data_IF_203044461177
#
_entry.id   IF_203044461177
#
_cell.length_a   1.000
_cell.length_b   1.000
_cell.length_c   1.000
_cell.angle_alpha   90.00
_cell.angle_beta   90.00
_cell.angle_gamma   90.00
#
_symmetry.space_group_name_H-M   'P 1'
#
loop_
_entity.id
_entity.type
_entity.pdbx_description
1 polymer ?
#
# COMPACT_ATOMS: atom_id res chain seq x y z
N UNK A 1 -7.46 10.39 -12.51
CA UNK A 1 -6.84 8.76 -12.10
C UNK A 1 -7.09 8.04 -13.17
N UNK A 2 -6.25 6.97 -14.11
CA UNK A 2 -6.89 6.89 -15.32
C UNK A 2 -7.18 5.02 -14.59
N UNK A 3 -6.09 4.45 -14.10
CA UNK A 3 -6.72 3.25 -13.98
C UNK A 3 -6.36 2.99 -12.39
N UNK A 4 -7.43 1.94 -11.91
CA UNK A 4 -7.08 1.11 -10.23
C UNK A 4 -6.99 -0.21 -10.80
N UNK A 5 -6.01 -1.14 -9.92
CA UNK A 5 -6.50 -2.05 -9.78
C UNK A 5 -5.57 -2.78 -8.45
N UNK A 6 -6.21 -3.95 -8.07
CA UNK A 6 -6.05 -4.60 -6.76
C UNK A 6 -5.60 -5.95 -6.79
N UNK A 7 -4.06 -6.15 -6.00
CA UNK A 7 -3.06 -7.54 -6.55
C UNK A 7 -2.48 -7.52 -5.03
N UNK A 8 -1.29 -8.42 -5.72
CA UNK A 8 -0.17 -8.28 -4.55
C UNK A 8 1.12 -8.22 -4.82
N UNK A 9 2.16 -8.11 -4.06
CA UNK A 9 3.18 -7.30 -4.35
C UNK A 9 4.11 -7.39 -3.12
N UNK A 10 5.42 -7.21 -3.32
CA UNK A 10 6.65 -7.69 -2.45
C UNK A 10 6.66 -8.76 -1.76
N UNK A 11 6.37 -9.66 -2.43
CA UNK A 11 6.56 -10.81 -1.82
C UNK A 11 7.80 -12.04 -3.18
N UNK A 12 7.57 -12.99 -2.42
CA UNK A 12 8.24 -14.08 -3.47
C UNK A 12 7.63 -15.18 -4.23
N UNK A 13 6.45 -15.42 -3.51
CA UNK A 13 5.45 -16.21 -4.26
C UNK A 13 5.39 -15.75 -6.34
N UNK A 14 5.36 -16.93 -7.55
CA UNK A 14 4.96 -15.94 -8.49
C UNK A 14 3.60 -16.75 -8.74
N UNK A 15 2.95 -15.69 -9.40
CA UNK A 15 1.41 -15.62 -9.82
C UNK A 15 0.34 -16.55 -8.42
N UNK A 16 0.62 -16.07 -7.52
CA UNK A 16 -0.29 -16.30 -6.04
C UNK A 16 -1.60 -15.74 -6.53
N UNK A 17 -2.41 -16.90 -6.04
CA UNK A 17 -3.52 -16.79 -5.31
C UNK A 17 -4.42 -16.45 -4.11
N UNK A 18 -5.48 -15.26 -4.29
CA UNK A 18 -6.35 -14.93 -3.25
C UNK A 18 -5.59 -15.79 -1.38
N UNK A 19 -5.92 -17.34 -2.26
CA UNK A 19 -6.03 -18.11 -0.73
C UNK A 19 -4.41 -18.28 -0.78
N UNK A 20 -3.41 -18.24 -1.58
CA UNK A 20 -2.10 -18.27 -1.55
C UNK A 20 -1.36 -17.12 -0.22
N UNK A 21 -1.94 -15.91 -0.67
CA UNK A 21 -2.11 -14.89 -0.24
C UNK A 21 -2.46 -14.54 1.29
N UNK A 22 -3.70 -15.14 1.69
CA UNK A 22 -4.31 -15.33 3.03
C UNK A 22 -3.49 -16.37 3.76
N UNK A 23 -2.66 -17.14 3.13
CA UNK A 23 -1.52 -17.87 4.50
C UNK A 23 -0.48 -17.27 4.71
N UNK A 24 -0.22 -15.92 4.78
CA UNK A 24 1.00 -15.57 5.15
C UNK A 24 2.43 -15.89 4.67
N UNK A 25 2.43 -17.01 4.05
CA UNK A 25 4.02 -17.45 3.80
C UNK A 25 4.10 -16.88 2.69
N UNK A 26 3.62 -16.39 1.49
CA UNK A 26 3.93 -15.41 -0.07
C UNK A 26 5.05 -14.46 0.03
N UNK A 27 4.70 -13.82 1.75
CA UNK A 27 5.34 -12.63 1.34
C UNK A 27 4.99 -11.35 1.28
N UNK A 28 3.84 -11.29 0.02
CA UNK A 28 2.88 -10.17 -0.37
C UNK A 28 2.16 -9.58 0.37
N UNK A 29 2.46 -8.28 -0.20
CA UNK A 29 0.80 -7.20 0.47
C UNK A 29 0.01 -7.28 -0.38
N UNK A 30 -1.83 -7.23 0.19
CA UNK A 30 -2.19 -7.14 -0.47
C UNK A 30 -2.34 -5.20 -0.48
N UNK A 31 -2.06 -4.93 -2.01
CA UNK A 31 -1.67 -3.91 -3.08
C UNK A 31 -2.93 -3.10 -3.91
N UNK A 32 -2.84 -1.71 -3.96
CA UNK A 32 -3.70 -0.72 -5.18
C UNK A 32 -2.67 -0.21 -6.31
N UNK A 33 -2.57 -0.95 -7.12
CA UNK A 33 -1.47 -0.42 -7.94
C UNK A 33 -2.71 1.18 -8.85
N UNK A 34 -1.90 2.17 -8.98
CA UNK A 34 -2.37 3.34 -9.56
C UNK A 34 -1.60 3.91 -10.71
N UNK A 35 -2.76 3.95 -11.55
CA UNK A 35 -2.38 4.73 -12.71
C UNK A 35 -2.82 6.21 -12.98
N UNK A 36 -2.11 6.89 -13.19
CA UNK A 36 -2.42 8.36 -12.94
C UNK A 36 -1.49 9.54 -13.84
N UNK A 37 -2.20 10.19 -14.24
CA UNK A 37 -1.50 11.72 -15.05
C UNK A 37 -1.21 12.70 -14.47
N UNK A 38 0.68 12.77 -14.13
CA UNK A 38 1.05 13.86 -13.33
C UNK A 38 0.58 15.38 -13.30
N UNK A 39 -0.02 15.52 -14.29
CA UNK A 39 -0.77 17.03 -14.87
C UNK A 39 -2.27 17.09 -13.95
N UNK A 40 -2.79 15.86 -13.85
CA UNK A 40 -4.49 16.07 -13.32
C UNK A 40 -3.72 16.21 -11.85
N UNK A 41 -2.86 14.78 -11.05
CA UNK A 41 -2.65 14.74 -9.53
C UNK A 41 -1.38 14.36 -9.63
N UNK A 42 -0.80 15.18 -8.34
CA UNK A 42 0.49 14.80 -8.27
C UNK A 42 0.64 13.61 -7.29
N UNK A 43 2.14 13.16 -7.56
CA UNK A 43 2.49 12.04 -6.49
C UNK A 43 2.86 12.15 -5.00
N UNK A 44 1.90 14.05 -4.56
CA UNK A 44 2.42 14.12 -3.12
C UNK A 44 0.79 13.65 -3.02
N UNK A 45 0.01 14.32 -3.49
CA UNK A 45 -1.44 14.37 -3.43
C UNK A 45 -1.82 12.65 -3.49
N UNK A 46 -1.25 11.96 -3.75
CA UNK A 46 -1.52 10.17 -3.86
C UNK A 46 -0.91 9.86 -2.20
N UNK A 47 0.28 10.28 -2.25
CA UNK A 47 0.81 10.18 -0.75
C UNK A 47 -0.14 10.72 -0.01
N UNK A 48 -0.57 12.11 0.22
CA UNK A 48 -1.68 12.20 1.39
C UNK A 48 -2.28 11.37 1.13
N UNK A 49 -3.69 10.69 0.21
CA UNK A 49 -4.29 10.17 -0.21
C UNK A 49 -4.36 9.09 1.14
N UNK A 50 -2.60 8.20 0.74
CA UNK A 50 -2.31 7.13 1.51
C UNK A 50 -2.27 7.20 2.84
N UNK A 51 -2.04 8.03 3.09
CA UNK A 51 -1.79 8.38 4.58
C UNK A 51 -2.58 8.73 5.33
N UNK A 52 -3.77 8.97 4.72
CA UNK A 52 -5.00 9.84 5.23
C UNK A 52 -6.42 8.45 5.10
N UNK A 53 -6.25 7.43 4.44
CA UNK A 53 -7.44 6.07 4.38
C UNK A 53 -6.81 5.08 4.87
N UNK A 54 -5.42 5.01 6.11
CA UNK A 54 -5.28 3.91 6.58
C UNK A 54 -4.72 4.44 8.24
N UNK A 55 -4.35 3.38 8.99
CA UNK A 55 -3.62 3.39 10.31
C UNK A 55 -2.11 2.96 9.60
N UNK A 56 -1.25 3.66 9.71
CA UNK A 56 0.30 3.33 9.15
C UNK A 56 0.59 2.98 10.53
N UNK A 57 0.27 3.02 11.83
CA UNK A 57 0.97 2.50 12.71
C UNK A 57 0.79 1.56 13.12
N UNK A 58 0.02 0.31 13.06
CA UNK A 58 -0.15 -0.99 13.37
C UNK A 58 0.28 -2.30 11.99
N UNK A 59 1.77 -2.69 13.11
CA UNK A 59 2.98 -3.20 12.48
C UNK A 59 1.81 -4.83 11.57
N UNK A 60 2.02 -5.02 10.42
CA UNK A 60 1.02 -6.62 9.86
C UNK A 60 -0.51 -6.62 10.43
N UNK A 61 -1.15 -5.23 10.31
CA UNK A 61 -2.64 -5.13 10.30
C UNK A 61 -3.29 -3.96 10.03
N UNK A 62 -4.62 -4.56 10.18
CA UNK A 62 -5.27 -2.72 9.34
C UNK A 62 -6.89 -3.01 9.93
N UNK A 63 -7.14 -2.35 10.72
CA UNK A 63 -8.30 -2.65 11.48
C UNK A 63 -8.67 -3.95 12.01
N UNK A 64 -9.24 -4.75 11.59
CA UNK A 64 -10.20 -6.22 12.29
C UNK A 64 -8.95 -7.31 11.86
N UNK A 65 -8.19 -6.62 10.35
CA UNK A 65 -7.61 -7.83 9.44
C UNK A 65 -5.79 -7.98 9.72
N UNK A 66 -5.83 -9.07 10.11
CA UNK A 66 -4.84 -8.84 10.50
C UNK A 66 -3.49 -10.33 9.72
N UNK A 67 -2.12 -9.90 9.83
CA UNK A 67 -1.21 -10.62 8.85
C UNK A 67 -0.47 -9.52 8.18
N UNK A 68 0.71 -10.46 7.38
CA UNK A 68 1.67 -9.76 6.79
C UNK A 68 1.10 -9.14 5.68
N UNK A 69 0.09 -9.69 4.77
CA UNK A 69 -0.55 -9.07 3.71
C UNK A 69 -1.02 -7.93 4.23
N UNK A 70 -1.63 -7.17 5.22
CA UNK A 70 -2.36 -6.11 5.31
C UNK A 70 -1.16 -5.11 5.96
N UNK A 71 -0.38 -5.11 5.81
CA UNK A 71 1.27 -4.35 6.09
C UNK A 71 1.06 -3.14 5.37
N UNK A 72 1.15 -1.95 6.14
CA UNK A 72 1.50 -0.35 5.44
C UNK A 72 2.61 -0.63 4.76
N UNK A 73 2.49 -0.32 3.08
CA UNK A 73 3.53 -0.61 2.54
C UNK A 73 3.26 0.72 0.95
N UNK A 74 4.53 1.04 1.07
CA UNK A 74 4.99 2.16 -0.19
C UNK A 74 5.48 1.29 -1.43
N UNK A 75 5.77 1.17 -2.81
CA UNK A 75 6.08 0.09 -3.59
C UNK A 75 6.40 1.56 -4.74
N UNK A 76 7.53 1.88 -4.20
CA UNK A 76 8.60 3.27 -5.70
C UNK A 76 8.20 2.82 -7.08
N UNK A 77 8.63 3.32 -7.68
CA UNK A 77 8.71 3.21 -9.05
C UNK A 77 10.03 3.90 -9.27
N UNK A 78 10.40 5.23 -9.25
CA UNK A 78 11.61 5.92 -9.09
C UNK A 78 12.04 6.43 -7.78
N UNK A 79 13.52 6.94 -7.78
CA UNK A 79 14.17 7.24 -6.75
C UNK A 79 13.31 9.00 -6.50
N UNK A 80 12.52 9.48 -7.49
CA UNK A 80 12.26 10.53 -6.82
C UNK A 80 10.82 10.33 -6.29
N UNK A 81 10.16 9.12 -6.61
CA UNK A 81 8.84 8.86 -5.49
C UNK A 81 9.77 8.15 -4.10
N UNK A 82 10.90 7.64 -4.06
CA UNK A 82 11.26 7.32 -2.64
C UNK A 82 11.58 8.20 -1.96
N UNK A 83 12.06 9.25 -2.47
CA UNK A 83 12.67 10.35 -1.47
C UNK A 83 11.28 11.31 -0.78
N UNK A 84 10.41 11.31 -1.60
CA UNK A 84 9.31 12.12 -1.34
C UNK A 84 8.42 11.29 -0.47
N UNK A 85 8.22 9.68 -0.27
CA UNK A 85 7.78 9.13 0.57
C UNK A 85 8.73 8.69 1.67
N UNK A 86 9.90 8.97 1.50
CA UNK A 86 10.61 8.65 3.03
C UNK A 86 10.74 10.50 3.84
N UNK A 87 10.56 11.25 2.68
CA UNK A 87 10.08 12.57 3.43
C UNK A 87 8.77 13.04 3.80
N UNK A 88 7.54 12.69 3.60
CA UNK A 88 6.51 12.65 4.33
C UNK A 88 6.40 11.37 5.39
N UNK A 89 7.24 10.16 5.06
CA UNK A 89 7.31 9.70 6.26
C UNK A 89 7.41 10.27 7.36
N UNK A 90 8.71 10.49 7.37
CA UNK A 90 9.53 11.28 8.22
C UNK A 90 8.74 12.48 9.10
N UNK A 91 8.26 13.34 8.19
CA UNK A 91 7.34 14.37 8.26
C UNK A 91 6.08 14.38 9.62
N UNK A 92 5.29 12.68 8.98
CA UNK A 92 4.15 12.13 9.69
C UNK A 92 4.68 11.41 11.20
N UNK A 93 5.96 11.12 10.47
CA UNK A 93 6.25 10.23 12.05
C UNK A 93 6.30 11.09 13.36
N UNK A 94 6.94 12.13 13.26
CA UNK A 94 7.15 12.83 14.32
C UNK A 94 5.79 13.74 14.90
N UNK A 95 4.97 13.81 14.23
CA UNK A 95 3.45 14.23 14.45
C UNK A 95 2.90 13.10 15.54
N UNK A 96 2.92 11.50 14.45
CA UNK A 96 2.43 10.43 15.25
C UNK A 96 3.28 9.97 16.53
N UNK A 97 4.44 10.59 17.29
CA UNK A 97 5.03 10.07 18.27
C UNK A 97 4.89 11.27 19.19
N UNK A 98 4.85 12.40 18.67
CA UNK A 98 3.94 13.64 19.61
C UNK A 98 2.88 13.55 19.72
N UNK A 99 1.90 13.36 19.18
CA UNK A 99 0.31 13.06 19.36
C UNK A 99 0.01 12.05 19.76
N UNK A 100 0.26 10.79 19.48
CA UNK A 100 -0.48 9.05 19.44
C UNK A 100 0.79 8.58 20.41
N UNK A 101 1.91 9.41 20.53
CA UNK A 101 2.66 8.30 21.09
C UNK A 101 3.05 6.45 20.26
N UNK A 102 2.79 6.70 18.98
CA UNK A 102 3.13 5.48 17.60
C UNK A 102 4.19 5.92 17.00
N UNK A 103 4.44 4.93 16.33
CA UNK A 103 5.46 5.19 15.42
C UNK A 103 4.79 4.70 13.95
N UNK A 104 5.70 5.15 13.53
CA UNK A 104 4.90 4.73 11.28
C UNK A 104 5.71 3.52 11.01
N UNK A 105 4.91 2.55 10.72
CA UNK A 105 5.54 0.94 10.48
C UNK A 105 5.84 0.86 8.92
N UNK A 106 5.08 1.57 8.18
CA UNK A 106 4.79 1.66 6.75
C UNK A 106 6.22 1.49 6.56
N UNK A 107 6.48 0.56 5.78
CA UNK A 107 7.43 -0.07 4.62
C UNK A 107 7.99 0.80 3.16
N UNK A 108 8.70 1.64 2.70
CA UNK A 108 8.63 2.03 1.30
C UNK A 108 10.18 1.34 0.64
N UNK A 109 9.78 0.32 -0.23
CA UNK A 109 10.08 -0.53 -0.79
C UNK A 109 10.48 -0.10 -2.37
N UNK A 110 11.58 -0.68 -3.04
CA UNK A 110 11.50 -0.50 -4.93
C UNK A 110 10.46 -1.37 -5.21
N UNK A 111 9.41 -1.06 -6.21
CA UNK A 111 8.54 -2.02 -6.78
C UNK A 111 8.79 -3.16 -7.44
N UNK A 112 7.96 -4.16 -7.26
CA UNK A 112 9.02 -5.65 -7.60
C UNK A 112 7.50 -6.11 -8.71
N UNK A 113 7.67 -7.10 -9.30
CA UNK A 113 6.65 -7.96 -9.88
C UNK A 113 5.03 -7.57 -9.35
N UNK A 114 4.10 -7.27 -9.69
CA UNK A 114 2.38 -6.74 -9.57
C UNK A 114 1.79 -8.28 -9.69
N UNK A 115 1.02 -8.58 -9.37
CA UNK A 115 0.22 -9.97 -9.46
C UNK A 115 -1.40 -9.43 -9.58
N UNK A 116 -1.80 -8.98 -10.39
CA UNK A 116 -3.14 -8.69 -10.54
C UNK A 116 -4.20 -10.00 -9.53
N UNK A 117 -4.71 -9.08 -8.70
CA UNK A 117 -5.92 -10.30 -7.88
C UNK A 117 -6.73 -10.48 -8.85
N UNK A 118 -7.93 -11.69 -8.86
CA UNK A 118 -9.04 -12.11 -9.20
C UNK A 118 -10.14 -11.12 -9.57
N UNK A 119 -10.91 -11.36 -10.49
CA UNK A 119 -11.50 -10.64 -10.76
C UNK A 119 -12.83 -10.21 -10.01
N UNK A 120 -13.00 -10.62 -8.78
CA UNK A 120 -14.07 -10.82 -7.76
C UNK A 120 -13.45 -9.62 -7.09
N UNK A 121 -12.35 -9.39 -6.99
CA UNK A 121 -11.95 -8.37 -6.17
C UNK A 121 -11.60 -6.84 -6.54
N UNK A 122 -12.21 -6.73 -8.13
CA UNK A 122 -11.42 -5.63 -8.94
C UNK A 122 -12.66 -4.63 -8.60
N UNK A 123 -12.34 -3.26 -7.85
CA UNK A 123 -14.07 -2.55 -7.81
C UNK A 123 -14.80 -3.30 -7.14
N UNK A 124 -14.01 -4.20 -5.87
CA UNK A 124 -15.09 -5.21 -5.29
C UNK A 124 -16.20 -4.02 -4.63
N UNK A 125 -15.89 -2.96 -4.13
CA UNK A 125 -16.94 -1.76 -3.18
C UNK A 125 -17.71 -1.32 -4.16
N UNK A 126 -17.32 -1.00 -5.62
CA UNK A 126 -18.64 -0.33 -6.33
C UNK A 126 -19.38 -1.34 -6.92
N UNK A 127 -19.06 -2.91 -6.46
CA UNK A 127 -19.36 -3.97 -7.54
C UNK A 127 -20.97 -4.24 -6.29
N UNK A 128 -20.54 -4.57 -5.16
CA UNK A 128 -21.60 -4.52 -4.27
C UNK A 128 -22.28 -3.37 -3.90
N UNK A 129 -22.28 -2.44 -4.67
CA UNK A 129 -23.13 -0.64 -3.91
C UNK A 129 -24.32 -1.01 -4.53
#
# INVERSE_FOLDING_TARGET
MKLTQVGYCGGRTKNPTYEDVCTDTTGHAESVQVEYEPEEISYDDLLKLFWNNHDPTTLNRQGPDIGIQYRSVIFFHTPEQEKMAIEMKKRLDKIAKEKFHKEIVTEIKPYSEFYRAEEYHQQYFEKIR
#
